data_IF_812291503168
#
_entry.id   IF_812291503168
#
_cell.length_a   1.000
_cell.length_b   1.000
_cell.length_c   1.000
_cell.angle_alpha   90.00
_cell.angle_beta   90.00
_cell.angle_gamma   90.00
#
_symmetry.space_group_name_H-M   'P 1'
#
loop_
_entity.id
_entity.type
_entity.pdbx_description
1 polymer ?
#
# COMPACT_ATOMS: atom_id res chain seq x y z
N UNK A 1 -9.89 -29.29 23.54
CA UNK A 1 -9.27 -28.65 22.34
C UNK A 1 -9.38 -29.77 21.09
N UNK A 2 -9.53 -31.43 21.55
CA UNK A 2 -9.74 -32.25 20.38
C UNK A 2 -11.22 -32.26 20.57
N UNK A 3 -11.69 -31.59 21.50
CA UNK A 3 -13.25 -32.12 20.96
C UNK A 3 -14.21 -31.61 20.00
N UNK A 4 -15.40 -32.37 19.67
CA UNK A 4 -15.76 -31.38 18.41
C UNK A 4 -16.22 -30.36 18.79
N UNK A 5 -16.27 -29.94 17.20
CA UNK A 5 -17.15 -28.47 17.77
C UNK A 5 -18.65 -28.59 17.23
N UNK A 6 -19.74 -28.12 18.26
CA UNK A 6 -21.15 -28.16 18.52
C UNK A 6 -22.11 -26.98 18.08
N UNK A 7 -22.10 -26.33 17.00
CA UNK A 7 -22.72 -25.71 16.64
C UNK A 7 -24.41 -24.99 17.64
N UNK A 8 -24.41 -24.04 18.40
CA UNK A 8 -25.25 -23.42 19.29
C UNK A 8 -26.58 -23.31 17.92
N UNK A 9 -27.63 -24.02 18.60
CA UNK A 9 -29.05 -24.01 17.87
C UNK A 9 -29.23 -24.97 16.84
N UNK A 10 -27.95 -26.09 16.57
CA UNK A 10 -28.24 -27.23 15.35
C UNK A 10 -28.84 -28.24 15.73
N UNK A 11 -29.63 -29.39 15.54
CA UNK A 11 -29.93 -31.01 15.49
C UNK A 11 -28.80 -30.79 15.23
N UNK A 12 -28.01 -32.30 15.94
CA UNK A 12 -27.03 -33.16 16.04
C UNK A 12 -26.81 -34.23 15.06
N UNK A 13 -28.45 -34.22 14.33
CA UNK A 13 -28.11 -35.72 12.85
C UNK A 13 -27.97 -34.98 11.88
N UNK A 14 -27.24 -33.86 11.56
CA UNK A 14 -26.35 -33.58 10.34
C UNK A 14 -24.93 -32.79 10.71
N UNK A 15 -24.68 -32.69 11.42
CA UNK A 15 -22.96 -32.26 11.80
C UNK A 15 -21.78 -32.59 10.95
N UNK A 16 -21.05 -32.13 10.83
CA UNK A 16 -19.91 -32.22 9.91
C UNK A 16 -19.07 -32.52 11.51
N UNK A 17 -18.55 -33.56 11.43
CA UNK A 17 -17.22 -33.47 12.33
C UNK A 17 -16.49 -32.81 12.49
N UNK A 18 -16.44 -31.50 12.35
CA UNK A 18 -15.20 -30.29 12.87
C UNK A 18 -14.85 -30.36 14.12
N UNK A 19 -13.57 -30.74 14.22
CA UNK A 19 -12.74 -29.94 15.63
C UNK A 19 -13.10 -28.44 16.10
N UNK A 20 -13.07 -28.52 17.23
CA UNK A 20 -12.81 -27.46 17.95
C UNK A 20 -11.61 -26.27 17.55
N UNK A 21 -10.71 -27.13 17.34
CA UNK A 21 -9.15 -26.44 16.95
C UNK A 21 -9.57 -25.74 15.63
N UNK A 22 -9.74 -26.92 14.66
CA UNK A 22 -10.07 -26.42 13.25
C UNK A 22 -11.37 -25.12 12.35
N UNK A 23 -12.19 -25.31 13.72
CA UNK A 23 -13.27 -24.32 13.70
C UNK A 23 -12.67 -22.74 14.36
N UNK A 24 -12.11 -22.81 14.92
CA UNK A 24 -11.75 -21.33 15.89
C UNK A 24 -10.19 -21.10 14.92
N UNK A 25 -9.75 -21.94 14.62
CA UNK A 25 -8.60 -21.43 13.96
C UNK A 25 -8.68 -21.04 12.59
N UNK A 26 -9.66 -21.69 11.51
CA UNK A 26 -9.68 -21.80 10.45
C UNK A 26 -11.13 -20.94 10.27
N UNK A 27 -11.82 -21.52 10.62
CA UNK A 27 -12.88 -21.03 10.08
C UNK A 27 -13.99 -19.99 10.23
N UNK A 28 -13.18 -19.81 12.38
CA UNK A 28 -13.97 -18.47 12.37
C UNK A 28 -12.56 -17.31 12.16
N UNK A 29 -11.19 -17.47 11.89
CA UNK A 29 -10.52 -16.85 11.39
C UNK A 29 -11.02 -16.22 9.89
N UNK A 30 -10.77 -17.02 8.99
CA UNK A 30 -11.54 -17.14 7.71
C UNK A 30 -12.22 -15.74 7.68
N UNK A 31 -13.25 -16.07 8.45
CA UNK A 31 -14.69 -15.76 8.30
C UNK A 31 -14.57 -13.99 8.92
N UNK A 32 -13.68 -14.03 9.83
CA UNK A 32 -13.29 -12.25 10.36
C UNK A 32 -12.69 -11.88 9.04
N UNK A 33 -11.67 -12.65 8.32
CA UNK A 33 -10.58 -11.86 7.09
C UNK A 33 -11.91 -11.47 6.08
N UNK A 34 -12.74 -12.61 6.30
CA UNK A 34 -13.80 -12.16 4.66
C UNK A 34 -14.56 -11.06 5.03
N UNK A 35 -15.08 -10.56 6.27
CA UNK A 35 -15.92 -9.80 6.84
C UNK A 35 -15.60 -8.84 6.93
N UNK A 36 -13.70 -8.66 7.05
CA UNK A 36 -13.21 -7.22 7.03
C UNK A 36 -12.53 -6.55 5.59
N UNK A 37 -12.67 -7.80 5.23
CA UNK A 37 -12.26 -7.36 3.47
C UNK A 37 -13.64 -7.15 2.79
N UNK A 38 -14.66 -7.31 2.89
CA UNK A 38 -16.10 -7.54 2.25
C UNK A 38 -16.35 -5.52 2.77
N UNK A 39 -15.82 -5.51 3.99
CA UNK A 39 -15.93 -3.98 4.54
C UNK A 39 -15.18 -2.85 4.08
N UNK A 40 -13.60 -3.68 3.58
CA UNK A 40 -12.67 -2.92 3.04
C UNK A 40 -12.91 -2.64 1.39
N UNK A 41 -13.58 -3.46 0.85
CA UNK A 41 -14.17 -3.29 -0.34
C UNK A 41 -15.36 -2.93 -0.69
N UNK A 42 -16.44 -2.37 0.20
CA UNK A 42 -17.28 -1.93 0.29
C UNK A 42 -17.03 -0.26 0.77
N UNK A 43 -16.13 0.06 1.25
CA UNK A 43 -15.82 1.42 1.64
C UNK A 43 -14.86 2.19 0.48
N UNK A 44 -13.71 1.08 -0.23
CA UNK A 44 -12.88 1.74 -0.92
C UNK A 44 -13.15 1.09 -2.42
N UNK A 45 -13.25 1.68 -3.30
CA UNK A 45 -13.46 1.19 -4.93
C UNK A 45 -11.82 0.60 -5.16
N UNK A 46 -11.77 -0.09 -6.04
CA UNK A 46 -10.68 -0.85 -6.42
C UNK A 46 -9.49 -0.49 -6.82
N UNK A 47 -9.65 0.49 -7.85
CA UNK A 47 -8.78 1.67 -7.89
C UNK A 47 -8.44 2.61 -6.56
N UNK A 48 -9.00 2.69 -5.90
CA UNK A 48 -8.17 3.35 -4.43
C UNK A 48 -7.56 2.23 -3.44
N UNK A 49 -7.86 0.88 -3.28
CA UNK A 49 -7.15 0.08 -3.18
C UNK A 49 -5.97 -0.52 -3.89
N UNK A 50 -5.88 -0.14 -4.99
CA UNK A 50 -4.75 -0.56 -5.64
C UNK A 50 -3.75 0.67 -5.78
N UNK A 51 -4.34 1.98 -5.14
CA UNK A 51 -3.37 2.98 -4.65
C UNK A 51 -3.07 3.35 -3.74
N UNK A 52 -3.55 2.76 -2.48
CA UNK A 52 -2.95 1.96 -1.73
C UNK A 52 -1.82 1.38 -1.71
N UNK A 53 -1.76 0.57 -2.32
CA UNK A 53 -1.47 -1.07 -2.50
C UNK A 53 0.33 -0.62 -2.99
N UNK A 54 0.04 1.03 -3.71
CA UNK A 54 1.19 1.28 -4.64
C UNK A 54 2.06 1.88 -4.04
N UNK A 55 1.17 2.77 -2.93
CA UNK A 55 1.78 3.81 -2.08
C UNK A 55 2.67 2.79 -0.82
N UNK A 56 2.36 1.91 -0.49
CA UNK A 56 3.01 1.11 0.62
C UNK A 56 4.25 0.79 -0.28
N UNK A 57 4.61 0.66 -1.68
CA UNK A 57 5.61 0.16 -2.19
C UNK A 57 6.77 0.74 -2.35
N UNK A 58 6.71 2.49 -1.58
CA UNK A 58 7.81 3.53 -1.29
C UNK A 58 7.99 3.56 -0.12
N UNK A 59 7.59 2.35 0.84
CA UNK A 59 8.34 2.53 2.19
C UNK A 59 9.40 2.10 2.47
N UNK A 60 10.14 2.89 3.19
CA UNK A 60 11.67 2.16 3.79
C UNK A 60 11.74 1.19 4.48
N UNK A 61 10.28 0.85 5.25
CA UNK A 61 10.68 -0.17 6.18
C UNK A 61 11.27 -1.91 5.43
N UNK A 62 11.99 -2.47 6.42
CA UNK A 62 12.19 -3.71 5.89
C UNK A 62 12.82 -3.60 5.06
N UNK A 63 13.81 -2.65 4.60
CA UNK A 63 14.72 -2.16 3.56
C UNK A 63 13.89 -2.25 2.40
N UNK A 64 12.94 -1.82 2.30
CA UNK A 64 12.38 -1.25 1.09
C UNK A 64 11.59 -2.64 0.76
N UNK A 65 11.10 -3.91 1.45
CA UNK A 65 10.67 -4.65 0.99
C UNK A 65 9.49 -4.89 0.39
N UNK A 66 8.53 -4.32 0.22
CA UNK A 66 7.38 -3.94 -0.14
C UNK A 66 7.51 -3.38 -1.79
N UNK A 67 8.58 -3.26 -2.13
CA UNK A 67 9.01 -2.34 -3.31
C UNK A 67 8.48 -3.06 -4.58
N UNK A 68 7.86 -2.78 -5.52
CA UNK A 68 7.23 -3.31 -6.21
C UNK A 68 7.38 -2.39 -7.79
N UNK A 69 7.93 -2.29 -8.50
CA UNK A 69 8.10 -1.73 -9.86
C UNK A 69 7.08 -1.23 -10.36
N UNK A 70 6.17 -2.75 -10.74
CA UNK A 70 4.99 -2.34 -11.39
C UNK A 70 4.13 -1.43 -11.01
N UNK A 71 3.61 -1.36 -9.24
CA UNK A 71 3.03 -0.88 -8.87
C UNK A 71 2.98 0.88 -8.69
N UNK A 72 4.99 0.92 -8.96
CA UNK A 72 5.42 2.24 -8.47
C UNK A 72 5.01 2.97 -10.15
N UNK A 73 5.09 2.74 -10.85
CA UNK A 73 4.74 2.99 -12.22
C UNK A 73 3.06 2.94 -12.74
N UNK A 74 2.65 2.45 -12.37
CA UNK A 74 0.77 2.56 -12.24
C UNK A 74 0.72 3.64 -11.21
N UNK A 75 1.01 3.79 -10.21
CA UNK A 75 0.84 5.21 -8.94
C UNK A 75 1.70 6.15 -9.95
N UNK A 76 2.19 6.48 -10.58
CA UNK A 76 2.67 7.57 -11.57
C UNK A 76 1.66 7.77 -12.49
N UNK A 77 1.17 6.49 -13.20
CA UNK A 77 -0.18 6.74 -14.07
C UNK A 77 -1.37 7.53 -13.26
N UNK A 78 -1.67 7.05 -12.05
CA UNK A 78 -2.80 7.72 -11.28
C UNK A 78 -2.62 8.90 -10.75
N UNK A 79 -0.92 9.61 -10.11
CA UNK A 79 -1.13 10.63 -9.91
C UNK A 79 -0.45 12.26 -11.39
N UNK A 80 0.16 11.26 -11.96
CA UNK A 80 0.63 12.38 -13.35
C UNK A 80 0.34 12.01 -14.32
N UNK A 81 -0.95 12.41 -14.11
CA UNK A 81 -1.78 12.07 -15.66
C UNK A 81 -1.25 12.47 -17.05
N UNK A 82 0.12 13.40 -16.97
CA UNK A 82 0.54 14.01 -17.62
C UNK A 82 1.73 13.49 -18.26
N UNK A 83 2.41 12.42 -17.81
CA UNK A 83 3.59 11.55 -17.65
C UNK A 83 3.28 11.10 -19.40
N UNK A 84 4.97 11.79 -20.29
CA UNK A 84 4.79 10.85 -21.48
C UNK A 84 4.85 9.61 -21.54
N UNK A 85 4.85 8.98 -22.01
CA UNK A 85 5.25 7.32 -22.30
C UNK A 85 6.94 7.35 -22.07
N UNK A 86 7.21 8.45 -22.84
CA UNK A 86 9.03 8.48 -22.24
C UNK A 86 9.61 8.88 -20.96
N UNK A 87 8.88 9.80 -20.17
CA UNK A 87 8.96 9.67 -18.69
C UNK A 87 8.33 8.55 -17.75
N UNK A 88 7.88 7.79 -18.74
CA UNK A 88 7.44 6.11 -17.91
C UNK A 88 8.20 5.29 -17.95
N UNK A 89 9.03 5.13 -19.17
CA UNK A 89 10.06 5.00 -19.61
C UNK A 89 10.92 4.94 -18.19
N UNK A 90 11.55 6.48 -18.36
CA UNK A 90 12.63 7.11 -17.19
C UNK A 90 12.43 6.66 -16.35
N UNK A 91 11.46 6.60 -15.64
CA UNK A 91 11.05 6.51 -14.72
C UNK A 91 11.05 4.91 -14.32
N UNK A 92 10.66 3.88 -15.04
CA UNK A 92 11.20 2.44 -15.00
C UNK A 92 12.65 2.18 -14.96
N UNK A 93 13.14 2.95 -16.00
CA UNK A 93 15.04 3.05 -15.29
C UNK A 93 15.60 3.23 -14.14
N UNK A 94 14.81 4.78 -13.97
CA UNK A 94 15.57 5.17 -12.51
C UNK A 94 14.89 4.41 -11.11
N UNK A 95 13.69 3.93 -11.26
CA UNK A 95 13.07 2.59 -9.97
C UNK A 95 14.01 1.62 -9.91
N UNK A 96 14.88 1.16 -10.74
CA UNK A 96 15.60 0.05 -10.73
C UNK A 96 17.32 0.61 -10.03
N UNK A 97 17.72 1.64 -10.27
CA UNK A 97 18.92 2.46 -9.85
C UNK A 97 18.44 2.94 -8.50
N UNK A 98 17.59 3.06 -8.36
CA UNK A 98 16.64 3.89 -6.93
C UNK A 98 17.05 2.47 -5.79
N UNK A 99 16.41 1.39 -6.12
CA UNK A 99 16.11 0.57 -5.20
C UNK A 99 17.58 -0.10 -5.18
N UNK A 100 17.99 -0.22 -5.94
CA UNK A 100 19.68 -0.90 -5.55
C UNK A 100 20.39 -0.06 -4.75
N UNK A 101 20.17 1.70 -4.95
CA UNK A 101 20.95 2.54 -4.39
C UNK A 101 20.64 2.89 -2.37
N UNK A 102 19.51 2.82 -2.72
CA UNK A 102 18.78 2.84 -1.23
C UNK A 102 19.02 1.23 -0.80
N UNK A 103 18.64 0.43 -1.04
CA UNK A 103 19.51 -0.83 -0.16
C UNK A 103 20.62 -1.05 0.40
N UNK A 104 21.54 -0.43 -0.39
CA UNK A 104 22.78 -0.57 -0.36
C UNK A 104 23.55 0.82 0.59
N UNK A 105 23.07 1.27 0.98
CA UNK A 105 23.19 2.76 1.93
C UNK A 105 22.58 2.11 3.34
N UNK A 106 23.04 2.81 4.39
CA UNK A 106 22.92 2.23 5.51
C UNK A 106 22.10 3.81 6.03
N UNK A 107 22.19 4.64 5.11
CA UNK A 107 21.59 5.93 5.75
C UNK A 107 19.83 5.80 5.41
N UNK A 108 19.61 4.82 4.30
CA UNK A 108 18.01 4.75 4.50
C UNK A 108 17.88 3.79 5.16
N UNK A 109 18.04 2.59 5.98
CA UNK A 109 17.81 1.19 6.30
C UNK A 109 17.05 1.57 7.51
N UNK A 110 16.85 2.65 8.09
CA UNK A 110 16.51 3.02 9.33
C UNK A 110 15.28 3.80 9.24
N UNK A 111 14.85 4.51 8.49
CA UNK A 111 13.81 5.21 8.17
C UNK A 111 12.25 4.72 8.52
N UNK A 112 11.34 5.32 9.19
CA UNK A 112 10.05 5.08 9.67
C UNK A 112 8.70 5.47 8.99
N UNK A 113 9.18 6.20 7.88
CA UNK A 113 8.46 6.61 7.32
C UNK A 113 8.95 7.39 6.08
N UNK A 114 7.54 8.10 5.11
CA UNK A 114 7.72 8.40 3.69
C UNK A 114 8.28 10.27 4.06
N UNK A 115 8.05 10.78 4.96
CA UNK A 115 8.31 12.24 5.18
C UNK A 115 9.99 12.13 5.78
N UNK A 116 10.52 10.80 6.47
CA UNK A 116 11.69 10.74 6.77
C UNK A 116 12.55 10.17 5.57
N UNK A 117 11.86 9.32 4.65
CA UNK A 117 12.78 9.01 3.38
C UNK A 117 12.68 10.88 2.40
N UNK A 118 11.63 11.43 2.52
CA UNK A 118 11.54 12.29 1.73
C UNK A 118 12.64 13.70 1.73
N UNK A 119 12.77 13.98 2.69
CA UNK A 119 13.95 14.55 3.87
C UNK A 119 15.24 14.03 3.57
N UNK A 120 15.68 12.94 3.57
CA UNK A 120 16.84 12.19 3.45
C UNK A 120 17.23 12.04 2.27
N UNK A 121 16.44 12.02 1.08
CA UNK A 121 16.66 12.12 0.05
C UNK A 121 17.07 13.58 -0.86
N UNK A 122 16.75 14.44 -0.01
CA UNK A 122 17.06 16.09 -0.28
C UNK A 122 18.78 16.30 0.12
N UNK A 123 18.96 15.41 1.68
CA UNK A 123 19.91 15.98 2.57
C UNK A 123 20.98 15.09 2.27
N UNK A 124 20.51 13.99 0.92
CA UNK A 124 21.57 13.38 0.48
C UNK A 124 22.09 13.43 -1.35
N UNK A 125 21.62 14.60 -1.55
CA UNK A 125 20.84 15.23 -2.76
C UNK A 125 20.65 14.15 -3.67
N UNK A 126 19.81 13.20 -3.19
CA UNK A 126 19.10 12.27 -4.25
C UNK A 126 17.92 12.25 -5.11
N UNK A 127 17.40 13.67 -4.27
CA UNK A 127 16.55 14.60 -5.24
C UNK A 127 17.02 14.60 -6.51
N UNK A 128 17.67 15.20 -6.82
CA UNK A 128 18.45 15.19 -7.87
C UNK A 128 19.04 14.39 -9.16
N UNK A 129 19.25 12.89 -8.69
CA UNK A 129 19.46 11.78 -9.06
C UNK A 129 18.80 11.00 -9.97
N UNK A 130 17.58 10.94 -8.48
CA UNK A 130 16.03 10.13 -8.63
C UNK A 130 15.26 10.96 -8.80
N UNK A 131 15.10 12.51 -10.00
CA UNK A 131 13.94 13.23 -10.05
C UNK A 131 12.53 12.84 -10.22
N UNK A 132 12.75 11.81 -10.70
CA UNK A 132 10.98 10.87 -10.99
C UNK A 132 10.35 10.25 -9.61
N UNK A 133 11.33 9.71 -9.29
CA UNK A 133 11.01 9.10 -8.16
C UNK A 133 10.76 10.21 -6.72
N UNK A 134 11.74 10.57 -6.72
CA UNK A 134 11.11 12.22 -5.50
C UNK A 134 10.05 12.98 -5.69
N UNK A 135 9.52 13.23 -7.18
CA UNK A 135 8.21 13.59 -7.30
C UNK A 135 7.20 13.31 -6.73
N UNK A 136 7.28 11.53 -7.42
CA UNK A 136 5.96 10.81 -6.55
C UNK A 136 6.70 10.84 -5.48
N UNK A 137 7.80 10.60 -4.33
CA UNK A 137 7.57 10.48 -2.65
C UNK A 137 7.20 11.66 -2.54
N UNK A 138 6.65 13.40 -3.21
CA UNK A 138 6.32 14.66 -2.68
C UNK A 138 5.44 14.34 -2.72
N UNK A 139 4.87 14.00 -4.43
CA UNK A 139 3.07 13.82 -4.28
C UNK A 139 2.09 13.31 -3.64
N UNK A 140 2.67 12.06 -3.03
CA UNK A 140 2.05 11.70 -1.43
C UNK A 140 1.95 12.28 -0.58
N UNK A 141 2.89 13.41 -0.03
CA UNK A 141 3.52 14.02 1.31
C UNK A 141 2.70 15.32 1.03
N UNK A 142 2.93 15.70 0.19
CA UNK A 142 2.31 17.23 -0.01
C UNK A 142 0.77 17.12 0.07
N UNK A 143 0.18 16.06 -0.70
CA UNK A 143 -1.38 15.44 -0.51
C UNK A 143 -1.63 15.47 1.41
N UNK A 144 -0.90 15.38 1.70
CA UNK A 144 -1.49 15.62 3.20
C UNK A 144 -1.37 16.55 3.94
N UNK A 145 -1.01 17.70 3.39
CA UNK A 145 -0.98 19.07 3.93
C UNK A 145 -2.46 20.02 2.77
N UNK A 146 -2.71 19.72 2.05
CA UNK A 146 -3.98 20.32 1.47
C UNK A 146 -5.13 20.01 2.13
N UNK A 147 -5.37 19.08 3.22
CA UNK A 147 -6.37 18.74 3.96
C UNK A 147 -7.37 19.68 4.98
N UNK A 148 -7.25 20.95 5.28
CA UNK A 148 -7.97 21.95 5.75
C UNK A 148 -9.55 22.43 5.12
N UNK A 149 -9.66 21.65 4.01
CA UNK A 149 -11.29 21.79 4.04
C UNK A 149 -12.12 20.58 3.21
N UNK A 150 -12.36 19.99 3.85
CA UNK A 150 -13.74 18.86 4.37
C UNK A 150 -13.68 17.92 3.25
N UNK A 151 -13.84 16.51 3.21
CA UNK A 151 -14.35 15.63 2.79
C UNK A 151 -13.61 14.97 1.79
N UNK A 152 -12.30 14.34 1.76
CA UNK A 152 -11.63 13.38 1.11
C UNK A 152 -11.14 12.21 2.01
N UNK A 153 -10.77 11.10 1.58
CA UNK A 153 -9.52 10.05 2.40
C UNK A 153 -8.19 10.99 1.46
N UNK A 154 -7.94 11.39 0.45
CA UNK A 154 -7.55 12.41 0.21
C UNK A 154 -8.08 12.80 -1.45
N UNK A 155 -7.97 13.90 -1.31
CA UNK A 155 -9.54 14.51 -2.24
C UNK A 155 -9.97 14.04 -3.45
N UNK A 156 -11.35 13.30 -2.96
CA UNK A 156 -12.08 13.07 -4.07
C UNK A 156 -12.81 14.10 -4.57
N UNK A 157 -11.82 13.95 -6.63
CA UNK A 157 -12.27 14.92 -7.35
C UNK A 157 -11.51 15.67 -7.28
N UNK A 158 -10.61 15.95 -8.35
CA UNK A 158 -10.63 16.72 -9.72
C UNK A 158 -12.17 17.91 -9.72
N UNK A 159 -11.48 18.52 -9.29
CA UNK A 159 -12.84 19.72 -9.45
C UNK A 159 -13.17 19.77 -11.00
N UNK A 160 -14.36 19.80 -11.07
CA UNK A 160 -15.14 20.15 -12.52
C UNK A 160 -15.55 20.81 -12.44
N UNK A 161 -15.11 21.50 -13.90
CA UNK A 161 -15.44 22.91 -13.89
C UNK A 161 -14.02 24.05 -13.79
#
# INVERSE_FOLDING_TARGET
>A
MDDMFIPQGRSRRKTQEIKNMHHYRVDLFSAVIDMQLQELNSRFPEANTELLLCVACLSPTDQFYAFNKHKLIRLAQFYLRDYSPINLLALEDQLENYITDMRSSVEFSELNGLTELTQKLVEKKKDKVFPLVYLLDIGLTTTSCNCYSRKSVFCYKYCED
#
